data_IF_084216609934
#
_entry.id   IF_084216609934
#
_cell.length_a   1.000
_cell.length_b   1.000
_cell.length_c   1.000
_cell.angle_alpha   90.00
_cell.angle_beta   90.00
_cell.angle_gamma   90.00
#
_symmetry.space_group_name_H-M   'P 1'
#
loop_
_entity.id
_entity.type
_entity.pdbx_description
1 polymer ?
#
# COMPACT_ATOMS: atom_id res chain seq x y z
N UNK A 1 2.19 7.22 -34.64
CA UNK A 1 1.33 6.39 -33.80
C UNK A 1 1.74 6.21 -32.84
N UNK A 2 0.80 6.78 -31.10
CA UNK A 2 1.42 6.95 -30.31
C UNK A 2 0.82 5.61 -29.37
N UNK A 3 1.65 4.97 -28.10
CA UNK A 3 1.25 3.96 -27.59
C UNK A 3 0.33 4.52 -26.78
N UNK A 4 -0.74 4.18 -26.34
CA UNK A 4 -1.73 3.91 -25.35
C UNK A 4 -0.71 4.55 -24.26
N UNK A 5 -1.98 5.30 -23.37
CA UNK A 5 -1.09 5.88 -22.21
C UNK A 5 -1.21 4.89 -21.10
N UNK A 6 -0.47 4.05 -20.64
CA UNK A 6 -0.74 2.66 -19.67
C UNK A 6 -0.83 3.66 -17.98
N UNK A 7 -2.18 4.11 -17.60
CA UNK A 7 -2.94 4.65 -16.41
C UNK A 7 -2.62 3.53 -15.24
N UNK A 8 -2.35 2.45 -15.48
CA UNK A 8 -2.31 1.63 -14.36
C UNK A 8 -1.34 1.94 -13.35
N UNK A 9 -0.12 2.17 -13.70
CA UNK A 9 0.55 2.72 -12.44
C UNK A 9 0.29 3.99 -11.54
N UNK A 10 -0.33 4.91 -12.42
CA UNK A 10 -1.20 5.95 -11.54
C UNK A 10 -2.27 5.46 -10.90
N UNK A 11 -3.39 4.82 -11.49
CA UNK A 11 -4.30 4.01 -10.54
C UNK A 11 -3.62 3.54 -9.11
N UNK A 12 -2.40 2.73 -9.36
CA UNK A 12 -1.71 1.93 -7.83
C UNK A 12 -1.31 2.89 -7.42
N UNK A 13 -0.54 4.08 -7.61
CA UNK A 13 -0.27 4.98 -6.85
C UNK A 13 -1.54 5.75 -6.00
N UNK A 14 -2.80 6.33 -6.93
CA UNK A 14 -4.05 6.74 -6.17
C UNK A 14 -4.31 5.34 -4.92
N UNK A 15 -4.32 4.29 -5.53
CA UNK A 15 -4.64 3.09 -4.18
C UNK A 15 -4.12 3.34 -3.07
N UNK A 16 -2.75 3.18 -3.08
CA UNK A 16 -1.66 3.58 -1.78
C UNK A 16 -1.92 4.75 -1.20
N UNK A 17 -2.22 5.76 -1.71
CA UNK A 17 -1.97 7.37 -1.24
C UNK A 17 -3.69 7.25 -0.59
N UNK A 18 -4.66 6.44 -1.01
CA UNK A 18 -6.19 6.72 -0.44
C UNK A 18 -5.63 5.44 0.86
N UNK A 19 -4.92 5.46 1.19
CA UNK A 19 -4.28 4.64 2.76
C UNK A 19 -3.60 5.95 3.88
N UNK A 20 -4.31 5.68 4.71
CA UNK A 20 -3.84 6.32 6.26
C UNK A 20 -3.13 5.18 6.85
N UNK A 21 -1.90 5.67 7.71
CA UNK A 21 -1.48 4.77 8.58
C UNK A 21 -1.52 4.83 9.98
N UNK A 22 -1.92 4.02 11.14
CA UNK A 22 -1.61 4.47 12.08
C UNK A 22 -1.05 3.15 13.05
N UNK A 23 -0.43 3.88 14.41
CA UNK A 23 -0.24 2.72 15.14
C UNK A 23 -0.88 2.53 16.47
N UNK A 24 -1.34 1.14 16.24
CA UNK A 24 -2.29 0.50 17.69
C UNK A 24 -1.03 -0.07 18.58
N UNK A 25 -1.17 0.14 19.82
CA UNK A 25 -0.92 -0.29 21.06
C UNK A 25 -1.76 -1.37 21.50
N UNK A 26 -1.84 -2.89 21.69
CA UNK A 26 -2.61 -3.78 22.01
C UNK A 26 -1.45 -4.11 23.48
N UNK A 27 -2.30 -5.42 23.66
CA UNK A 27 -1.35 -6.22 24.66
C UNK A 27 -0.11 -6.50 23.40
N UNK A 28 0.89 -6.44 22.96
CA UNK A 28 1.80 -6.97 22.60
C UNK A 28 2.55 -5.64 21.91
N UNK A 29 3.71 -6.61 20.40
CA UNK A 29 4.34 -5.19 19.99
C UNK A 29 3.39 -4.62 19.22
N UNK A 30 3.92 -3.13 18.82
CA UNK A 30 3.37 -2.12 18.19
C UNK A 30 2.93 -2.74 16.88
N UNK A 31 1.63 -2.58 16.24
CA UNK A 31 1.26 -2.59 15.09
C UNK A 31 0.98 -1.66 14.16
N UNK A 32 1.11 -1.45 12.99
CA UNK A 32 1.21 -0.39 12.22
C UNK A 32 0.10 -0.63 11.13
N UNK A 33 -1.35 -0.63 11.20
CA UNK A 33 -2.62 -0.42 10.92
C UNK A 33 -2.81 0.36 9.62
N UNK A 34 -3.20 0.13 8.35
CA UNK A 34 -3.65 1.34 7.37
C UNK A 34 -5.34 0.91 6.84
N UNK A 35 -5.75 2.29 7.17
CA UNK A 35 -7.00 2.42 6.85
C UNK A 35 -7.51 3.01 5.67
N UNK A 36 -8.96 3.02 5.11
CA UNK A 36 -8.83 4.28 4.21
C UNK A 36 -9.17 5.57 4.71
N UNK A 37 -8.83 6.59 4.05
CA UNK A 37 -8.85 8.52 4.66
C UNK A 37 -9.84 8.51 3.30
N UNK A 38 -11.13 8.19 3.04
CA UNK A 38 -12.28 8.53 2.92
C UNK A 38 -13.09 7.82 1.47
N UNK A 39 -14.19 7.99 1.11
CA UNK A 39 -14.88 7.43 0.30
C UNK A 39 -14.33 7.01 -1.26
N UNK A 40 -13.86 5.87 -1.66
CA UNK A 40 -13.20 5.49 -2.80
C UNK A 40 -14.10 4.34 -3.88
N UNK A 41 -14.38 4.68 -5.15
CA UNK A 41 -15.10 4.41 -5.86
C UNK A 41 -14.21 3.63 -7.24
N UNK A 42 -14.71 2.88 -7.68
CA UNK A 42 -13.82 2.23 -9.28
C UNK A 42 -12.89 0.91 -9.03
N UNK A 43 -11.45 1.71 -9.85
CA UNK A 43 -10.56 0.93 -9.59
C UNK A 43 -9.82 1.32 -8.65
N UNK A 44 -9.86 2.88 -8.24
CA UNK A 44 -8.89 3.57 -7.18
C UNK A 44 -9.42 2.86 -6.15
N UNK A 45 -10.67 2.06 -5.41
CA UNK A 45 -10.86 1.40 -4.35
C UNK A 45 -10.47 0.34 -4.71
N UNK A 46 -10.33 -0.62 -5.75
CA UNK A 46 -9.73 -1.80 -6.03
C UNK A 46 -8.20 -1.83 -6.05
N UNK A 47 -7.47 -0.83 -6.08
CA UNK A 47 -6.43 -0.25 -6.13
C UNK A 47 -6.15 0.03 -4.19
N UNK A 48 -6.33 -0.08 -4.01
CA UNK A 48 -6.59 0.34 -2.13
C UNK A 48 -6.28 -1.11 -1.16
N UNK A 49 -7.85 -1.34 -1.49
CA UNK A 49 -7.76 -2.90 -1.17
C UNK A 49 -6.70 -3.50 -1.35
N UNK A 50 -6.08 -3.80 -3.15
CA UNK A 50 -4.51 -4.47 -3.31
C UNK A 50 -3.33 -4.23 -2.41
N UNK A 51 -3.38 -2.62 -2.13
CA UNK A 51 -2.50 -2.10 -1.11
C UNK A 51 -2.38 -2.47 0.11
N UNK A 52 -3.64 -2.22 0.85
CA UNK A 52 -4.26 -2.95 2.06
C UNK A 52 -3.58 -4.29 1.91
N UNK A 53 -4.07 -5.49 1.03
CA UNK A 53 -3.68 -6.96 1.29
C UNK A 53 -2.46 -6.29 1.23
N UNK A 54 -1.15 -6.23 0.36
CA UNK A 54 0.18 -5.77 0.16
C UNK A 54 0.81 -5.22 1.53
N UNK A 55 0.03 -4.37 2.51
CA UNK A 55 0.85 -3.93 3.25
C UNK A 55 0.72 -5.08 4.30
N UNK A 56 -0.60 -5.89 4.75
CA UNK A 56 -0.75 -7.03 5.99
C UNK A 56 0.22 -8.00 5.04
N UNK A 57 1.16 -8.28 4.10
CA UNK A 57 1.65 -9.37 3.93
C UNK A 57 3.21 -8.76 3.98
N UNK A 58 3.27 -7.44 3.89
CA UNK A 58 4.86 -6.52 3.99
C UNK A 58 5.56 -6.97 4.85
N UNK A 59 4.93 -7.58 6.48
CA UNK A 59 5.51 -8.06 7.71
C UNK A 59 6.63 -8.91 7.31
N UNK A 60 5.89 -10.35 6.54
CA UNK A 60 6.47 -11.32 5.76
C UNK A 60 7.11 -11.34 4.56
N UNK A 61 7.45 -10.13 4.29
CA UNK A 61 7.60 -9.78 3.08
C UNK A 61 9.06 -10.47 2.20
N UNK A 62 9.49 -11.05 1.24
CA UNK A 62 11.11 -11.03 1.56
C UNK A 62 11.68 -10.01 0.77
N UNK A 63 11.16 -8.81 0.29
CA UNK A 63 11.30 -7.30 -0.23
C UNK A 63 11.45 -6.56 1.24
N UNK A 64 12.81 -6.89 1.53
CA UNK A 64 14.03 -6.35 2.86
C UNK A 64 13.23 -4.46 2.78
N UNK A 65 13.51 -4.31 1.59
CA UNK A 65 13.40 -2.67 1.76
C UNK A 65 11.66 -2.15 1.97
N UNK A 66 10.75 -2.94 1.62
CA UNK A 66 9.79 -2.73 1.85
C UNK A 66 9.33 -3.02 3.41
N UNK A 67 9.90 -4.02 4.31
CA UNK A 67 9.86 -4.11 5.50
C UNK A 67 10.61 -3.25 6.45
N UNK A 68 11.79 -2.43 6.19
CA UNK A 68 12.88 -1.81 6.71
C UNK A 68 11.87 -0.38 6.32
N UNK A 69 11.18 0.30 5.62
CA UNK A 69 10.46 1.27 5.26
C UNK A 69 9.37 0.75 6.47
N UNK A 70 8.57 -0.03 6.30
CA UNK A 70 7.59 0.14 7.04
C UNK A 70 8.20 0.00 8.75
N UNK A 71 9.22 -0.51 9.20
CA UNK A 71 9.55 -0.65 10.37
C UNK A 71 9.98 1.03 10.80
N UNK A 72 10.61 1.73 9.55
CA UNK A 72 11.05 3.33 9.99
C UNK A 72 9.68 4.23 10.20
N UNK A 73 8.77 4.12 9.55
CA UNK A 73 7.20 4.49 9.53
C UNK A 73 7.10 4.08 10.94
N UNK A 74 6.80 2.84 11.54
CA UNK A 74 6.43 2.49 12.62
C UNK A 74 7.00 3.24 13.97
N UNK A 75 8.44 3.01 13.95
CA UNK A 75 9.28 4.26 14.96
C UNK A 75 9.01 5.68 14.55
N UNK A 76 8.73 6.14 13.67
CA UNK A 76 8.73 7.67 13.42
C UNK A 76 7.03 7.62 13.86
N UNK A 77 5.67 7.10 13.23
CA UNK A 77 4.99 7.45 14.03
C UNK A 77 4.47 7.67 15.80
N UNK A 78 5.62 6.41 16.54
CA UNK A 78 5.67 7.19 18.06
C UNK A 78 5.83 7.72 18.55
N UNK A 79 7.01 9.07 17.26
CA UNK A 79 7.33 10.18 17.77
C UNK A 79 6.95 11.54 17.17
N UNK A 80 6.10 11.73 16.13
CA UNK A 80 5.89 12.76 14.96
C UNK A 80 4.77 12.57 14.19
N UNK A 81 4.17 13.01 12.97
CA UNK A 81 3.69 12.99 11.67
C UNK A 81 3.98 12.19 11.07
N UNK A 82 5.53 11.89 11.21
CA UNK A 82 6.22 10.80 10.51
C UNK A 82 6.10 11.09 8.50
N UNK A 83 5.95 12.87 8.35
CA UNK A 83 5.82 12.37 6.69
C UNK A 83 6.53 12.17 5.98
N UNK A 84 8.34 12.31 5.77
CA UNK A 84 9.19 11.99 5.04
C UNK A 84 9.15 10.12 5.38
N UNK A 85 9.01 9.80 6.33
CA UNK A 85 8.59 8.37 6.42
C UNK A 85 7.68 7.47 5.65
N UNK A 86 7.09 8.26 6.01
CA UNK A 86 4.68 7.75 5.09
C UNK A 86 5.15 7.79 3.71
N UNK A 87 5.65 9.13 3.31
CA UNK A 87 6.12 8.90 1.51
C UNK A 87 6.87 7.89 1.24
N UNK A 88 8.14 7.66 1.63
CA UNK A 88 9.14 6.87 1.38
C UNK A 88 8.52 5.37 1.38
N UNK A 89 7.58 5.16 2.41
CA UNK A 89 6.52 3.89 2.60
C UNK A 89 5.68 3.53 1.98
N UNK A 90 4.79 4.41 1.22
CA UNK A 90 4.11 4.52 0.04
C UNK A 90 4.60 4.84 -1.12
N UNK A 91 5.64 5.44 -1.38
CA UNK A 91 6.28 4.80 -2.82
C UNK A 91 7.01 3.45 -2.66
N UNK A 92 7.67 2.75 -2.17
CA UNK A 92 7.79 1.76 -1.30
C UNK A 92 6.82 0.51 -2.04
N UNK A 93 5.38 0.78 -1.48
CA UNK A 93 4.21 0.14 -1.05
C UNK A 93 3.57 -0.03 -3.02
N UNK A 94 3.60 1.26 -3.49
CA UNK A 94 3.40 1.21 -4.71
C UNK A 94 3.86 0.61 -5.87
N UNK A 95 5.35 0.58 -5.45
CA UNK A 95 6.25 -0.29 -6.39
C UNK A 95 5.92 -1.96 -6.47
N UNK A 96 6.05 -2.20 -4.86
CA UNK A 96 5.57 -3.81 -4.11
C UNK A 96 4.24 -4.62 -5.35
N UNK A 97 3.36 -3.39 -5.23
CA UNK A 97 1.66 -3.53 -5.80
C UNK A 97 1.73 -3.92 -7.45
N UNK A 98 2.63 -2.33 -8.26
CA UNK A 98 2.86 -2.35 -9.41
C UNK A 98 3.67 -3.74 -9.83
N UNK A 99 4.76 -4.32 -8.98
CA UNK A 99 5.80 -5.53 -9.55
C UNK A 99 4.65 -6.55 -9.34
N UNK A 100 3.72 -6.91 -8.66
CA UNK A 100 2.70 -7.85 -8.53
C UNK A 100 1.31 -7.45 -9.63
N UNK A 101 1.14 -6.71 -9.91
CA UNK A 101 0.05 -6.56 -11.11
C UNK A 101 0.28 -6.25 -12.64
N UNK A 102 1.34 -5.68 -12.72
CA UNK A 102 1.99 -5.12 -14.24
C UNK A 102 1.59 -6.46 -15.13
N UNK A 103 1.53 -7.57 -14.95
CA UNK A 103 1.17 -8.48 -15.88
C UNK A 103 0.06 -8.55 -16.80
N UNK A 104 -0.83 -8.34 -15.60
CA UNK A 104 -2.21 -8.01 -15.90
C UNK A 104 -2.78 -7.12 -14.90
N UNK A 105 -2.62 -5.96 -15.30
CA UNK A 105 -3.49 -4.94 -13.53
C UNK A 105 -4.59 -5.06 -13.57
N UNK A 106 -5.85 -5.08 -14.20
CA UNK A 106 -7.19 -5.05 -13.84
C UNK A 106 -7.22 -6.20 -13.15
N UNK A 107 -7.39 -7.38 -13.54
CA UNK A 107 -7.56 -8.89 -13.21
C UNK A 107 -6.51 -9.30 -11.88
N UNK A 108 -5.09 -8.80 -11.85
CA UNK A 108 -4.01 -9.13 -10.24
C UNK A 108 -4.70 -7.79 -9.49
N UNK A 109 -5.18 -6.59 -9.98
CA UNK A 109 -5.60 -5.52 -8.50
C UNK A 109 -6.79 -6.22 -8.06
N UNK A 110 -7.88 -7.05 -9.06
CA UNK A 110 -8.86 -7.69 -8.32
C UNK A 110 -8.86 -8.70 -7.60
N UNK A 111 -7.92 -9.78 -8.41
CA UNK A 111 -7.09 -10.70 -7.25
C UNK A 111 -6.75 -10.18 -5.90
N UNK A 112 -5.87 -9.38 -5.69
CA UNK A 112 -5.43 -8.80 -4.61
C UNK A 112 -6.46 -8.01 -3.67
N UNK A 113 -7.06 -7.16 -4.23
CA UNK A 113 -8.46 -6.72 -3.73
C UNK A 113 -9.69 -7.91 -3.02
N UNK A 114 -9.48 -8.74 -3.37
CA UNK A 114 -10.65 -10.04 -2.67
C UNK A 114 -9.83 -10.78 -2.27
N UNK A 115 -8.66 -11.04 -1.79
CA UNK A 115 -7.58 -11.76 -0.97
C UNK A 115 -8.29 -12.07 0.46
N UNK A 116 -9.64 -10.96 0.77
CA UNK A 116 -10.07 -10.72 2.15
C UNK A 116 -11.36 -11.02 2.47
N UNK A 117 -12.27 -11.71 1.33
CA UNK A 117 -13.30 -12.01 1.96
C UNK A 117 -13.72 -13.50 1.58
#
# INVERSE_FOLDING_TARGET
MDAPVDYWPQVVRQGVLALGFSVHRGFGAPILSADFIGPLEGWTRRAAQAALAMHKEAELSDDEQLVQARLRLLAALEQSAAADELAAYQDRLARAVWAAVRQDPPRRIEALGHAED
#
